data_IF_766039509436
#
_entry.id   IF_766039509436
#
_cell.length_a   1.000
_cell.length_b   1.000
_cell.length_c   1.000
_cell.angle_alpha   90.00
_cell.angle_beta   90.00
_cell.angle_gamma   90.00
#
_symmetry.space_group_name_H-M   'P 1'
#
loop_
_entity.id
_entity.type
_entity.pdbx_description
1 polymer ?
#
# COMPACT_ATOMS: atom_id res chain seq x y z
N UNK A 1 -31.47 62.63 -41.02
CA UNK A 1 -30.08 62.45 -40.10
C UNK A 1 -29.89 62.55 -38.67
N UNK A 2 -30.55 61.73 -38.00
CA UNK A 2 -30.41 61.93 -36.56
C UNK A 2 -30.24 61.27 -35.77
N UNK A 3 -28.96 61.80 -34.85
CA UNK A 3 -28.12 60.95 -33.80
C UNK A 3 -29.15 60.75 -32.89
N UNK A 4 -29.38 59.88 -32.30
CA UNK A 4 -29.98 59.56 -31.07
C UNK A 4 -28.75 58.78 -29.74
N UNK A 5 -28.74 60.11 -28.93
CA UNK A 5 -28.07 59.96 -27.78
C UNK A 5 -28.13 58.96 -26.83
N UNK A 6 -28.07 57.75 -26.46
CA UNK A 6 -28.49 56.93 -25.62
C UNK A 6 -27.61 56.85 -23.98
N UNK A 7 -28.12 57.92 -23.48
CA UNK A 7 -27.47 58.15 -21.68
C UNK A 7 -27.37 56.62 -20.89
N UNK A 8 -26.71 56.38 -20.57
CA UNK A 8 -26.41 55.26 -19.53
C UNK A 8 -26.40 55.84 -18.68
N UNK A 9 -26.86 55.47 -17.27
CA UNK A 9 -27.28 55.83 -16.16
C UNK A 9 -26.22 54.44 -15.23
N UNK A 10 -24.82 55.11 -14.60
CA UNK A 10 -24.45 54.24 -14.06
C UNK A 10 -25.10 54.52 -12.50
N UNK A 11 -25.87 53.15 -11.87
CA UNK A 11 -26.25 53.10 -10.62
C UNK A 11 -25.06 52.90 -9.60
N UNK A 12 -24.14 53.08 -9.20
CA UNK A 12 -23.59 52.88 -7.80
C UNK A 12 -24.17 52.18 -6.64
N UNK A 13 -24.32 50.91 -7.02
CA UNK A 13 -24.29 49.32 -5.81
C UNK A 13 -23.44 49.22 -4.92
N UNK A 14 -23.34 50.46 -3.62
CA UNK A 14 -22.37 49.92 -2.98
C UNK A 14 -22.66 48.32 -2.25
N UNK A 15 -21.65 47.80 -2.47
CA UNK A 15 -21.99 46.36 -1.25
C UNK A 15 -21.10 46.51 -0.51
N UNK A 16 -21.13 46.54 0.84
CA UNK A 16 -20.69 46.76 1.66
C UNK A 16 -20.08 44.81 1.82
N UNK A 17 -18.60 45.36 2.16
CA UNK A 17 -18.00 43.80 2.00
C UNK A 17 -18.53 42.69 3.60
N UNK A 18 -18.60 41.78 2.61
CA UNK A 18 -18.18 40.10 3.38
C UNK A 18 -16.91 39.58 3.31
N UNK A 19 -16.67 39.56 4.45
CA UNK A 19 -15.54 39.08 4.78
C UNK A 19 -15.16 37.58 4.26
N UNK A 20 -14.92 37.30 2.80
CA UNK A 20 -14.46 36.12 2.25
C UNK A 20 -13.57 35.45 3.02
N UNK A 21 -13.69 34.75 3.95
CA UNK A 21 -12.84 33.67 4.09
C UNK A 21 -13.22 32.97 3.26
N UNK A 22 -11.77 33.17 2.52
CA UNK A 22 -10.73 31.99 1.57
C UNK A 22 -10.87 30.88 2.40
N UNK A 23 -11.69 29.64 1.75
CA UNK A 23 -11.67 28.43 2.43
C UNK A 23 -10.27 27.79 1.30
N UNK A 24 -9.05 28.29 2.27
CA UNK A 24 -7.50 27.82 1.31
C UNK A 24 -8.07 26.27 1.34
N UNK A 25 -8.08 25.88 0.07
CA UNK A 25 -8.05 24.21 0.05
C UNK A 25 -7.09 23.58 0.61
N UNK A 26 -7.29 23.06 1.48
CA UNK A 26 -6.06 22.00 2.56
C UNK A 26 -4.92 21.87 1.44
N UNK A 27 -3.75 22.05 1.14
CA UNK A 27 -3.11 21.48 0.25
C UNK A 27 -2.78 20.26 0.35
N UNK A 28 -2.74 19.57 -0.70
CA UNK A 28 -3.04 18.68 -1.02
C UNK A 28 -1.41 17.92 -0.71
N UNK A 29 -0.84 16.93 0.59
CA UNK A 29 -0.62 16.21 0.96
C UNK A 29 -0.05 15.42 0.87
N UNK A 30 -0.45 14.18 0.06
CA UNK A 30 -0.42 12.72 -0.11
C UNK A 30 1.20 12.64 -0.22
N UNK A 31 1.79 13.16 -0.78
CA UNK A 31 3.40 12.61 -0.70
C UNK A 31 4.26 13.00 -0.07
N UNK A 32 3.56 13.58 1.04
CA UNK A 32 4.44 13.92 2.08
C UNK A 32 3.56 14.04 3.60
N UNK A 33 2.30 13.47 3.35
CA UNK A 33 1.62 13.07 4.90
C UNK A 33 2.08 12.12 5.96
N UNK A 34 3.29 11.70 6.21
CA UNK A 34 4.27 11.45 7.15
C UNK A 34 4.70 12.81 7.78
N UNK A 35 5.13 13.66 7.11
CA UNK A 35 6.26 14.75 7.92
C UNK A 35 5.46 14.76 9.10
N UNK A 36 4.08 15.64 9.12
CA UNK A 36 2.76 15.66 10.01
C UNK A 36 3.55 14.55 11.47
N UNK A 37 3.59 13.71 11.19
CA UNK A 37 3.41 12.26 12.51
C UNK A 37 4.87 12.65 13.27
N UNK A 38 4.24 12.80 14.49
CA UNK A 38 5.73 12.80 15.57
C UNK A 38 6.03 11.34 15.14
N UNK A 39 7.69 11.83 14.97
CA UNK A 39 8.89 10.96 14.87
C UNK A 39 8.61 9.87 15.88
N UNK A 40 8.51 9.82 17.07
CA UNK A 40 8.78 8.74 18.22
C UNK A 40 7.21 7.69 18.01
N UNK A 41 6.35 8.28 16.96
CA UNK A 41 5.16 7.48 16.99
C UNK A 41 5.43 6.02 16.31
N UNK A 42 5.25 4.57 16.59
CA UNK A 42 5.97 3.44 16.20
C UNK A 42 5.23 2.91 15.11
N UNK A 43 6.09 2.70 14.12
CA UNK A 43 5.12 2.31 12.40
C UNK A 43 4.16 1.46 12.53
N UNK A 44 3.64 0.22 13.50
CA UNK A 44 2.71 0.15 13.83
C UNK A 44 1.37 0.43 14.37
N UNK A 45 1.40 1.72 14.75
CA UNK A 45 0.50 2.56 15.32
C UNK A 45 0.08 3.80 13.83
N UNK A 46 0.50 3.58 12.96
CA UNK A 46 0.15 4.51 11.86
C UNK A 46 -1.04 3.48 10.77
N UNK A 47 -1.80 4.58 10.93
CA UNK A 47 -2.94 4.17 9.38
C UNK A 47 -2.24 3.93 7.88
N UNK A 48 -1.79 2.98 7.59
CA UNK A 48 -0.95 3.07 6.13
C UNK A 48 -2.22 2.61 5.30
N UNK A 49 -2.47 3.60 4.62
CA UNK A 49 -2.38 2.68 2.71
C UNK A 49 -1.44 1.74 2.23
N UNK A 50 -2.17 0.53 1.96
CA UNK A 50 -1.11 -0.05 0.99
C UNK A 50 -2.17 -0.62 -0.49
N UNK A 51 -1.65 -1.55 -1.03
CA UNK A 51 -1.81 -2.16 -2.49
C UNK A 51 -1.53 -3.28 -2.00
N UNK A 52 -2.47 -4.46 -2.69
CA UNK A 52 -2.36 -5.87 -3.27
C UNK A 52 -1.70 -5.91 -4.72
N UNK A 53 -0.97 -6.59 -4.86
CA UNK A 53 -0.92 -7.11 -5.68
C UNK A 53 -0.10 -6.03 -6.57
N UNK A 54 0.89 -4.95 -5.81
CA UNK A 54 1.12 -3.45 -6.42
C UNK A 54 1.62 -3.61 -7.44
N UNK A 55 2.28 -4.81 -8.06
CA UNK A 55 3.04 -4.57 -9.62
C UNK A 55 2.10 -4.39 -10.97
N UNK A 56 0.67 -4.69 -10.13
CA UNK A 56 0.09 -5.41 -11.46
C UNK A 56 -0.61 -4.71 -12.80
N UNK A 57 -0.20 -3.43 -12.91
CA UNK A 57 -0.80 -2.51 -13.86
C UNK A 57 -0.85 -2.85 -15.13
N UNK A 58 0.43 -3.47 -15.32
CA UNK A 58 0.42 -4.55 -16.91
C UNK A 58 0.64 -5.64 -16.73
N UNK A 59 -0.87 -6.25 -16.42
CA UNK A 59 -0.36 -7.95 -16.14
C UNK A 59 -1.13 -8.67 -17.22
N UNK A 60 -0.48 -9.52 -17.30
CA UNK A 60 -1.40 -10.64 -18.57
C UNK A 60 -2.46 -11.08 -17.76
N UNK A 61 -3.66 -11.85 -18.84
CA UNK A 61 -5.04 -11.49 -18.70
C UNK A 61 -5.47 -10.80 -17.45
N UNK A 62 -5.68 -9.87 -18.01
CA UNK A 62 -5.71 -8.49 -16.57
C UNK A 62 -6.83 -8.54 -16.23
N UNK A 63 -8.01 -9.07 -16.96
CA UNK A 63 -9.30 -9.21 -16.93
C UNK A 63 -9.25 -10.30 -15.03
N UNK A 64 -8.35 -11.23 -15.05
CA UNK A 64 -8.61 -12.07 -13.88
C UNK A 64 -7.05 -11.30 -13.27
N UNK A 65 -6.28 -10.83 -13.56
CA UNK A 65 -5.18 -10.54 -12.38
C UNK A 65 -4.46 -9.73 -12.24
N UNK A 66 -4.97 -8.38 -13.07
CA UNK A 66 -5.04 -7.03 -12.31
C UNK A 66 -5.31 -6.24 -11.07
N UNK A 67 -5.03 -6.46 -10.38
CA UNK A 67 -5.21 -5.72 -9.30
C UNK A 67 -5.34 -3.91 -9.25
N UNK A 68 -4.15 -3.59 -9.72
CA UNK A 68 -3.96 -1.91 -9.68
C UNK A 68 -3.92 -1.25 -11.42
N UNK A 69 -3.92 -0.58 -11.15
CA UNK A 69 -4.21 0.08 -13.03
C UNK A 69 -3.18 1.65 -12.83
N UNK A 70 -2.42 1.71 -12.00
CA UNK A 70 -1.92 2.62 -11.67
C UNK A 70 -0.22 1.83 -11.65
N UNK A 71 0.81 2.73 -11.56
CA UNK A 71 2.26 2.13 -11.53
C UNK A 71 2.53 2.68 -10.08
N UNK A 72 3.21 1.69 -9.49
CA UNK A 72 4.08 2.05 -8.25
C UNK A 72 4.18 3.87 -7.85
N UNK A 73 5.20 3.96 -8.84
CA UNK A 73 5.89 5.31 -8.75
C UNK A 73 3.99 6.22 -8.92
N UNK A 74 3.33 6.03 -9.02
CA UNK A 74 1.90 6.99 -8.94
C UNK A 74 0.89 6.59 -7.37
N UNK A 75 1.12 5.51 -7.41
CA UNK A 75 0.75 4.68 -6.27
C UNK A 75 1.38 5.39 -4.92
N UNK A 76 2.83 6.02 -5.38
CA UNK A 76 3.45 6.58 -4.08
C UNK A 76 2.86 8.09 -4.39
N UNK A 77 2.52 8.52 -5.24
CA UNK A 77 2.32 9.93 -5.11
C UNK A 77 0.77 10.06 -4.89
N UNK A 78 -0.19 9.16 -4.49
CA UNK A 78 -1.63 8.94 -4.77
C UNK A 78 -1.51 9.07 -3.00
N UNK A 79 -0.29 8.36 -2.44
CA UNK A 79 -0.23 8.47 -0.82
C UNK A 79 -0.04 7.06 -0.16
N UNK A 80 0.03 6.14 -1.12
CA UNK A 80 0.61 4.53 -0.54
C UNK A 80 1.54 4.12 -0.25
N UNK A 81 2.02 3.66 1.15
CA UNK A 81 3.11 3.31 2.06
C UNK A 81 3.51 1.77 1.86
N UNK A 82 2.39 1.20 1.82
CA UNK A 82 2.64 -0.49 1.64
C UNK A 82 2.37 -1.10 0.48
N UNK A 83 3.78 -2.12 0.18
CA UNK A 83 3.27 -2.69 -1.37
C UNK A 83 3.26 -4.08 -1.02
N UNK A 84 2.36 -4.52 -1.56
CA UNK A 84 2.27 -6.39 -2.02
C UNK A 84 3.27 -6.81 -2.95
N UNK A 85 4.00 -7.05 -2.56
CA UNK A 85 5.57 -7.07 -3.96
C UNK A 85 5.35 -9.24 -4.00
N UNK A 86 5.26 -9.40 -5.09
CA UNK A 86 5.38 -10.78 -5.38
C UNK A 86 6.39 -11.10 -6.07
N UNK A 87 7.34 -11.72 -5.81
CA UNK A 87 8.51 -11.78 -6.58
C UNK A 87 8.84 -13.40 -7.08
N UNK A 88 9.18 -13.44 -8.34
CA UNK A 88 9.70 -15.05 -9.25
C UNK A 88 11.10 -15.08 -9.51
N UNK A 89 11.87 -15.83 -10.01
CA UNK A 89 12.88 -16.03 -10.24
C UNK A 89 12.61 -16.29 -11.71
N UNK A 90 13.06 -15.33 -13.11
CA UNK A 90 12.95 -15.60 -14.05
C UNK A 90 14.67 -15.54 -14.65
N UNK A 91 14.66 -16.12 -16.10
CA UNK A 91 15.95 -16.61 -16.64
C UNK A 91 16.51 -18.30 -16.40
N UNK A 92 17.71 -17.83 -16.73
CA UNK A 92 18.66 -19.35 -16.38
C UNK A 92 19.68 -19.24 -15.32
N UNK A 93 19.50 -20.47 -14.85
CA UNK A 93 20.35 -20.48 -13.24
C UNK A 93 21.58 -19.44 -13.02
N UNK A 94 22.69 -19.38 -13.88
CA UNK A 94 23.82 -18.21 -14.11
C UNK A 94 23.25 -17.02 -14.57
N UNK A 95 21.43 -16.31 -14.66
CA UNK A 95 21.49 -15.61 -15.16
C UNK A 95 19.97 -14.91 -14.69
N UNK A 96 19.93 -15.24 -13.32
CA UNK A 96 19.01 -15.42 -12.77
C UNK A 96 18.72 -13.93 -12.59
N UNK A 97 17.13 -13.50 -12.68
CA UNK A 97 16.69 -11.86 -11.89
C UNK A 97 15.16 -12.26 -10.99
N UNK A 98 15.13 -11.00 -10.25
CA UNK A 98 13.94 -11.21 -9.83
C UNK A 98 12.68 -10.22 -10.83
N UNK A 99 11.48 -10.83 -10.68
CA UNK A 99 10.59 -10.10 -11.55
C UNK A 99 9.43 -10.34 -10.61
N UNK A 100 7.78 -9.67 -11.32
CA UNK A 100 6.87 -9.42 -10.33
C UNK A 100 5.74 -10.18 -11.01
N UNK A 101 4.96 -11.18 -10.47
CA UNK A 101 4.33 -11.67 -11.01
C UNK A 101 2.82 -11.69 -9.95
N UNK A 102 1.37 -12.01 -10.29
CA UNK A 102 0.56 -12.37 -9.99
C UNK A 102 0.18 -13.48 -10.46
N UNK A 103 -0.07 -14.62 -9.26
CA UNK A 103 0.28 -16.03 -9.63
C UNK A 103 0.78 -16.33 -11.22
N UNK A 104 0.81 -17.26 -12.24
CA UNK A 104 1.50 -17.28 -13.37
C UNK A 104 1.86 -15.84 -14.40
N UNK A 105 0.90 -15.20 -14.03
CA UNK A 105 0.70 -13.95 -14.75
C UNK A 105 1.95 -13.03 -14.39
N UNK A 106 2.59 -12.58 -15.43
CA UNK A 106 4.09 -11.86 -15.27
C UNK A 106 3.26 -10.31 -15.70
N UNK A 107 4.05 -9.52 -14.60
CA UNK A 107 4.15 -8.05 -14.39
C UNK A 107 4.87 -7.39 -15.91
N UNK A 108 4.58 -6.39 -15.76
CA UNK A 108 5.23 -5.99 -17.34
C UNK A 108 5.69 -4.14 -17.02
N UNK A 109 6.78 -4.18 -18.18
CA UNK A 109 6.82 -2.21 -17.96
C UNK A 109 5.82 -1.76 -18.67
N UNK A 110 4.95 -1.87 -19.61
CA UNK A 110 3.96 -1.46 -19.85
C UNK A 110 3.30 -2.40 -20.70
N UNK A 111 2.20 -1.47 -21.29
CA UNK A 111 1.22 -2.23 -22.18
C UNK A 111 1.15 -2.55 -23.38
N UNK A 112 2.81 -2.67 -23.72
CA UNK A 112 2.63 -2.67 -25.21
C UNK A 112 2.85 -4.82 -25.08
N UNK A 113 2.31 -4.88 -26.84
CA UNK A 113 2.29 -6.86 -26.84
C UNK A 113 3.96 -6.87 -26.50
N UNK A 114 4.86 -5.94 -26.43
CA UNK A 114 6.60 -6.85 -26.75
C UNK A 114 7.01 -6.04 -25.64
N UNK A 115 6.38 -5.70 -24.37
CA UNK A 115 6.55 -5.33 -23.23
C UNK A 115 7.32 -6.37 -22.06
N UNK A 116 8.14 -5.79 -21.68
CA UNK A 116 9.08 -6.60 -21.30
C UNK A 116 8.83 -6.94 -19.27
N UNK A 117 9.19 -8.26 -19.16
CA UNK A 117 8.98 -8.62 -17.56
C UNK A 117 9.26 -7.04 -16.44
N UNK A 118 8.51 -6.96 -15.71
CA UNK A 118 8.70 -6.16 -14.72
C UNK A 118 9.34 -6.44 -13.46
N UNK A 119 11.01 -5.76 -13.57
CA UNK A 119 11.75 -6.82 -12.62
C UNK A 119 11.88 -5.90 -11.56
N UNK A 120 12.33 -5.99 -10.47
CA UNK A 120 11.93 -5.78 -9.09
C UNK A 120 13.68 -4.34 -9.03
N UNK A 121 14.30 -4.51 -9.50
CA UNK A 121 14.85 -3.40 -9.87
C UNK A 121 15.00 -1.82 -10.71
N UNK A 122 13.38 -2.09 -11.55
CA UNK A 122 12.94 -0.80 -11.73
C UNK A 122 12.17 -0.69 -10.44
N UNK A 123 11.50 -0.92 -10.00
CA UNK A 123 10.46 -0.77 -9.15
C UNK A 123 11.26 -0.69 -7.87
N UNK A 124 12.40 -0.58 -7.44
CA UNK A 124 13.06 0.14 -6.23
C UNK A 124 13.63 1.25 -6.63
N UNK A 125 14.12 1.23 -7.88
CA UNK A 125 14.66 2.72 -9.06
C UNK A 125 13.19 3.88 -8.76
N UNK A 126 12.05 3.08 -8.34
CA UNK A 126 10.84 4.59 -8.86
C UNK A 126 10.69 4.63 -7.16
N UNK A 127 11.43 3.72 -6.02
CA UNK A 127 11.27 3.84 -4.61
C UNK A 127 12.33 4.71 -3.93
N UNK A 128 13.29 4.62 -4.80
CA UNK A 128 14.47 5.36 -4.16
C UNK A 128 14.09 6.64 -4.60
N UNK A 129 14.12 6.91 -5.77
CA UNK A 129 13.48 8.23 -6.33
C UNK A 129 12.67 9.04 -5.47
N UNK A 130 11.37 8.31 -5.04
CA UNK A 130 10.56 8.80 -4.78
C UNK A 130 10.75 9.14 -3.01
N UNK A 131 11.61 8.28 -2.14
CA UNK A 131 12.47 8.73 -1.04
C UNK A 131 12.97 10.20 -0.76
N UNK A 132 14.17 9.56 -2.15
CA UNK A 132 14.93 11.28 -2.07
C UNK A 132 14.50 12.39 -1.98
N UNK A 133 13.24 12.74 -2.77
CA UNK A 133 12.40 13.52 -3.12
C UNK A 133 11.75 14.25 -1.69
N UNK A 134 10.98 12.94 -1.24
CA UNK A 134 10.45 12.87 0.18
C UNK A 134 10.90 12.08 1.26
N UNK A 135 11.85 12.86 2.04
CA UNK A 135 12.45 12.31 2.93
C UNK A 135 12.24 12.22 4.77
N UNK A 136 10.80 12.60 4.82
CA UNK A 136 9.92 12.27 5.71
C UNK A 136 9.57 11.16 5.53
N UNK A 137 9.14 10.61 4.36
CA UNK A 137 8.49 9.05 4.23
C UNK A 137 9.03 7.74 4.45
N UNK A 138 8.15 6.86 4.94
CA UNK A 138 9.38 5.69 4.58
C UNK A 138 8.13 4.88 4.02
N UNK A 139 8.43 3.48 3.27
CA UNK A 139 7.49 2.80 2.40
C UNK A 139 7.87 1.28 3.10
N UNK A 140 7.05 0.31 3.15
CA UNK A 140 6.87 -0.67 3.39
C UNK A 140 7.07 -1.69 2.52
N UNK A 141 7.78 -2.52 1.82
CA UNK A 141 8.07 -3.60 0.46
C UNK A 141 7.58 -4.58 1.36
N UNK A 142 6.49 -5.46 0.73
CA UNK A 142 6.28 -7.06 1.47
C UNK A 142 6.77 -7.43 0.50
N UNK A 143 7.46 -8.27 0.41
CA UNK A 143 8.45 -9.58 0.01
C UNK A 143 7.62 -10.88 0.17
N UNK A 144 6.58 -11.12 -1.34
CA UNK A 144 6.47 -12.71 -1.17
C UNK A 144 6.96 -13.25 -2.12
N UNK A 145 7.50 -14.67 -1.77
CA UNK A 145 8.01 -15.65 -3.09
C UNK A 145 6.45 -16.32 -3.35
N UNK A 146 6.32 -16.03 -4.67
CA UNK A 146 4.85 -16.55 -5.19
C UNK A 146 5.15 -17.43 -6.08
N UNK A 147 5.93 -18.11 -6.28
CA UNK A 147 6.19 -19.45 -7.02
C UNK A 147 6.45 -20.72 -5.86
N UNK A 148 5.97 -21.35 -5.50
CA UNK A 148 6.35 -22.40 -4.51
C UNK A 148 7.39 -23.34 -5.04
N UNK A 149 7.72 -23.11 -6.12
CA UNK A 149 8.80 -24.24 -6.76
C UNK A 149 10.07 -23.30 -6.82
N UNK A 150 10.20 -21.94 -6.47
CA UNK A 150 11.64 -21.05 -6.36
C UNK A 150 12.30 -21.56 -4.96
N UNK A 151 13.15 -21.72 -5.72
CA UNK A 151 14.14 -21.69 -4.30
C UNK A 151 14.01 -20.34 -3.69
N UNK A 152 13.75 -20.45 -1.82
CA UNK A 152 13.92 -19.19 -1.37
C UNK A 152 14.99 -18.48 -1.00
N UNK A 153 15.86 -19.84 -1.39
CA UNK A 153 17.80 -18.93 -0.49
C UNK A 153 18.25 -18.19 -1.59
N UNK A 154 17.52 -18.97 -3.13
CA UNK A 154 17.89 -18.07 -4.36
C UNK A 154 16.99 -16.20 -4.44
N UNK A 155 16.04 -16.52 -4.04
CA UNK A 155 14.93 -15.39 -4.04
C UNK A 155 15.54 -14.51 -3.07
N UNK A 156 15.66 -14.82 -1.69
CA UNK A 156 16.51 -13.90 -0.96
C UNK A 156 18.00 -13.53 -1.34
N UNK A 157 18.80 -14.06 -1.72
CA UNK A 157 20.38 -13.69 -2.18
C UNK A 157 19.91 -12.70 -3.29
N UNK A 158 18.91 -12.76 -4.16
CA UNK A 158 18.54 -12.10 -5.62
C UNK A 158 18.28 -10.69 -4.75
N UNK A 159 17.11 -11.09 -3.95
CA UNK A 159 17.10 -9.36 -3.22
C UNK A 159 17.77 -8.72 -2.46
N UNK A 160 18.68 -9.39 -1.69
CA UNK A 160 19.78 -9.21 -1.26
C UNK A 160 21.01 -8.36 -1.96
N UNK A 161 21.28 -8.75 -2.95
CA UNK A 161 22.09 -8.09 -4.46
C UNK A 161 21.78 -6.80 -4.63
N UNK A 162 20.00 -6.54 -4.57
CA UNK A 162 19.65 -5.16 -5.14
C UNK A 162 19.64 -4.22 -3.60
N UNK A 163 19.32 -4.83 -2.55
CA UNK A 163 19.38 -4.18 -1.02
C UNK A 163 21.18 -3.38 -0.64
N UNK A 164 21.88 -4.57 -1.17
CA UNK A 164 23.24 -3.97 -1.23
C UNK A 164 23.95 -3.10 -2.01
N UNK A 165 23.16 -2.69 -3.08
CA UNK A 165 23.43 -1.88 -3.87
C UNK A 165 23.10 -0.14 -3.65
N UNK A 166 22.60 0.04 -2.47
CA UNK A 166 21.68 1.02 -1.83
C UNK A 166 21.14 1.02 0.01
N UNK A 167 22.56 0.22 0.61
CA UNK A 167 22.01 -0.32 1.84
C UNK A 167 21.40 0.77 2.98
N UNK A 168 21.69 1.90 2.93
CA UNK A 168 21.93 2.88 3.20
C UNK A 168 20.37 3.46 3.48
N UNK A 169 19.62 3.02 2.46
CA UNK A 169 17.84 3.26 2.14
C UNK A 169 17.34 2.19 2.70
N UNK A 170 17.65 1.33 3.74
CA UNK A 170 16.80 -0.06 3.84
C UNK A 170 16.69 0.02 5.42
N UNK A 171 15.98 -0.39 5.97
CA UNK A 171 15.34 -1.09 7.42
C UNK A 171 15.50 -2.38 7.53
N UNK A 172 16.21 -3.47 8.00
CA UNK A 172 16.24 -4.69 7.75
C UNK A 172 16.52 -5.20 8.98
N UNK A 173 15.57 -4.96 10.11
CA UNK A 173 15.38 -5.44 11.85
C UNK A 173 14.21 -5.95 11.38
N UNK A 174 14.31 -7.07 12.11
CA UNK A 174 12.76 -8.12 12.45
C UNK A 174 12.18 -7.52 13.91
N UNK A 175 12.00 -5.65 13.49
CA UNK A 175 12.17 -5.13 15.11
C UNK A 175 10.91 -3.86 14.34
N UNK A 176 9.72 -3.81 15.17
CA UNK A 176 9.09 -2.46 14.88
C UNK A 176 9.90 -1.08 15.46
N UNK A 177 10.10 -0.73 14.29
CA UNK A 177 10.98 0.88 14.23
C UNK A 177 10.04 2.08 14.75
N UNK A 178 10.01 2.85 15.48
CA UNK A 178 9.78 3.91 15.46
C UNK A 178 9.78 5.07 13.88
N UNK A 179 8.94 5.60 13.84
CA UNK A 179 8.53 6.70 12.09
C UNK A 179 10.13 7.05 12.07
N UNK A 180 10.85 7.92 12.86
CA UNK A 180 11.89 8.67 12.59
C UNK A 180 13.13 7.58 12.21
N UNK A 181 13.14 6.50 13.17
CA UNK A 181 14.19 5.51 12.65
C UNK A 181 14.12 5.05 11.08
N UNK A 182 12.84 5.12 10.41
CA UNK A 182 12.77 4.90 8.49
C UNK A 182 12.53 5.94 8.04
N UNK A 183 12.08 6.71 8.52
CA UNK A 183 11.97 8.23 7.50
C UNK A 183 13.05 8.20 6.36
N UNK A 184 13.12 8.53 4.65
CA UNK A 184 13.46 8.15 4.11
C UNK A 184 14.13 6.79 3.37
N UNK A 185 14.01 6.19 4.27
CA UNK A 185 13.73 4.37 3.90
C UNK A 185 12.90 3.37 3.89
N UNK A 186 13.49 2.49 3.42
CA UNK A 186 12.30 0.66 2.44
C UNK A 186 12.64 0.56 3.85
N UNK A 187 10.99 -0.29 4.66
CA UNK A 187 11.35 -1.24 5.44
C UNK A 187 11.01 -2.24 4.90
N UNK A 188 12.15 -3.35 4.61
CA UNK A 188 11.48 -4.86 4.62
C UNK A 188 10.66 -5.45 5.11
N UNK A 189 9.90 -5.85 4.72
CA UNK A 189 8.64 -7.05 5.27
C UNK A 189 8.76 -8.42 4.48
N UNK A 190 8.70 -9.65 4.93
CA UNK A 190 8.94 -11.06 4.26
C UNK A 190 7.78 -11.49 4.35
N UNK A 191 7.12 -12.72 3.31
CA UNK A 191 6.51 -13.45 3.65
C UNK A 191 7.16 -14.51 3.29
N UNK A 192 8.36 -14.90 3.58
CA UNK A 192 9.15 -16.14 2.95
C UNK A 192 9.99 -16.28 4.35
N UNK A 193 10.42 -17.32 4.82
CA UNK A 193 11.35 -17.90 5.85
C UNK A 193 12.91 -16.78 5.55
N UNK A 194 13.27 -16.98 6.46
CA UNK A 194 14.79 -16.50 6.27
C UNK A 194 16.01 -17.78 6.07
N UNK A 195 15.54 -18.22 4.91
CA UNK A 195 16.38 -19.03 4.34
C UNK A 195 18.12 -19.03 4.04
N UNK A 196 18.29 -18.08 4.16
CA UNK A 196 20.04 -17.83 4.26
C UNK A 196 20.44 -17.29 5.80
N UNK A 197 19.34 -17.26 6.92
CA UNK A 197 19.97 -17.53 8.24
C UNK A 197 20.68 -15.94 8.67
N UNK A 198 19.75 -14.42 8.16
CA UNK A 198 20.68 -13.27 8.01
C UNK A 198 20.45 -13.11 9.45
N UNK A 199 19.66 -13.99 10.29
CA UNK A 199 19.27 -13.30 11.57
C UNK A 199 18.38 -12.29 11.31
N UNK A 200 17.82 -11.73 13.30
CA UNK A 200 17.23 -10.60 13.04
C UNK A 200 17.54 -8.98 12.58
N UNK A 201 18.45 -8.85 12.93
CA UNK A 201 19.23 -7.16 12.13
C UNK A 201 18.62 -7.64 11.06
N UNK A 202 18.93 -8.43 10.26
CA UNK A 202 19.25 -8.38 8.54
C UNK A 202 18.28 -9.16 7.76
N UNK A 203 16.72 -9.76 8.49
CA UNK A 203 15.74 -10.87 7.62
C UNK A 203 14.75 -9.63 7.59
N UNK A 204 14.69 -8.05 8.02
CA UNK A 204 13.28 -7.82 7.43
C UNK A 204 12.27 -8.41 8.29
N UNK A 205 10.74 -7.70 8.85
CA UNK A 205 10.16 -7.53 9.29
C UNK A 205 9.55 -8.99 8.66
N UNK A 206 9.28 -9.99 9.44
CA UNK A 206 8.84 -11.34 9.32
C UNK A 206 7.35 -11.47 9.36
N UNK A 207 6.70 -10.91 7.97
CA UNK A 207 5.22 -10.72 8.12
C UNK A 207 4.51 -12.34 7.84
N UNK A 208 4.18 -13.50 8.39
CA UNK A 208 3.59 -14.55 8.44
C UNK A 208 2.26 -14.75 8.63
N UNK A 209 1.83 -15.34 8.38
CA UNK A 209 0.28 -16.13 8.38
C UNK A 209 -0.23 -16.82 8.13
N UNK A 210 -1.05 -17.82 8.19
CA UNK A 210 -1.78 -19.25 8.10
C UNK A 210 -2.91 -18.73 7.02
N UNK A 211 -3.06 -19.50 5.84
CA UNK A 211 -3.90 -19.05 4.67
C UNK A 211 -5.43 -19.15 5.65
N UNK A 212 -5.98 -18.20 5.07
CA UNK A 212 -7.39 -17.50 5.57
C UNK A 212 -8.23 -17.62 4.07
N UNK A 213 -8.26 -17.78 3.15
CA UNK A 213 -9.15 -17.81 2.62
C UNK A 213 -10.29 -18.79 2.27
N UNK A 214 -10.47 -19.93 3.06
CA UNK A 214 -11.64 -20.33 3.21
C UNK A 214 -12.12 -20.29 4.75
N UNK A 215 -11.48 -19.78 5.59
CA UNK A 215 -11.73 -19.09 7.08
C UNK A 215 -13.26 -18.53 7.70
N UNK A 216 -14.04 -19.04 8.06
CA UNK A 216 -14.99 -18.22 8.73
C UNK A 216 -14.72 -17.11 8.96
N UNK A 217 -15.76 -15.86 9.28
CA UNK A 217 -16.08 -14.09 9.74
C UNK A 217 -15.48 -14.68 11.36
N UNK A 218 -16.19 -15.72 11.99
CA UNK A 218 -16.41 -15.66 13.19
C UNK A 218 -14.99 -15.90 14.04
N UNK A 219 -14.23 -16.50 13.08
CA UNK A 219 -12.46 -16.82 14.12
C UNK A 219 -11.67 -15.65 14.08
N UNK A 220 -12.18 -14.96 15.12
CA UNK A 220 -10.86 -13.55 15.28
C UNK A 220 -10.32 -14.09 16.88
N UNK A 221 -8.92 -13.68 16.57
CA UNK A 221 -8.18 -13.22 15.73
C UNK A 221 -7.68 -13.36 14.79
N UNK A 222 -7.25 -12.73 13.77
CA UNK A 222 -6.78 -13.14 12.48
C UNK A 222 -5.37 -13.94 12.13
N UNK A 223 -4.80 -13.31 13.04
CA UNK A 223 -3.19 -13.91 12.96
C UNK A 223 -2.42 -13.58 13.99
N UNK A 224 -1.21 -13.99 13.99
CA UNK A 224 -0.82 -14.47 14.64
C UNK A 224 0.49 -14.98 14.70
N UNK A 225 1.41 -14.50 13.96
CA UNK A 225 2.80 -14.71 14.31
C UNK A 225 3.55 -13.64 15.18
N UNK A 226 4.34 -14.13 16.09
CA UNK A 226 5.30 -12.89 16.69
C UNK A 226 6.11 -12.96 15.57
N UNK A 227 6.38 -11.56 15.38
CA UNK A 227 7.61 -11.21 14.49
C UNK A 227 8.86 -11.07 15.16
N UNK A 228 8.70 -11.07 16.36
CA UNK A 228 9.95 -11.04 17.45
C UNK A 228 9.01 -11.57 18.58
N UNK A 229 9.85 -11.48 19.73
CA UNK A 229 9.85 -12.39 21.13
C UNK A 229 8.25 -10.98 22.00
N UNK A 230 8.78 -9.48 21.03
CA UNK A 230 8.13 -8.32 21.75
C UNK A 230 7.02 -7.81 20.63
N UNK A 231 6.94 -8.28 20.12
CA UNK A 231 5.94 -7.88 18.52
C UNK A 231 5.09 -8.81 18.23
N UNK A 232 4.01 -8.68 17.27
CA UNK A 232 2.52 -9.33 16.82
C UNK A 232 2.07 -8.60 15.47
N UNK A 233 1.68 -9.90 15.01
CA UNK A 233 0.75 -9.69 13.32
C UNK A 233 -0.53 -9.79 13.59
N UNK A 234 -1.37 -9.07 13.23
CA UNK A 234 -2.70 -9.23 12.62
C UNK A 234 -2.90 -8.80 11.38
N UNK A 235 -3.73 -10.30 10.66
CA UNK A 235 -4.26 -10.30 9.53
C UNK A 235 -5.38 -10.50 9.25
N UNK A 236 -6.38 -9.70 8.46
CA UNK A 236 -7.45 -10.29 7.83
C UNK A 236 -7.33 -10.66 6.15
N UNK A 237 -7.15 -11.64 5.65
CA UNK A 237 -7.05 -12.28 4.35
C UNK A 237 -7.79 -12.77 4.05
N UNK A 238 -8.85 -12.95 4.15
CA UNK A 238 -10.23 -13.65 3.42
C UNK A 238 -10.30 -13.58 1.95
N UNK A 239 -9.71 -13.95 1.26
CA UNK A 239 -9.90 -13.78 -0.09
C UNK A 239 -10.72 -14.76 -0.66
N UNK A 240 -11.25 -16.06 -0.50
CA UNK A 240 -11.93 -16.22 -0.93
C UNK A 240 -13.88 -15.88 -0.98
N UNK A 241 -14.20 -14.73 -0.43
CA UNK A 241 -15.51 -14.34 0.01
C UNK A 241 -15.96 -13.60 -0.86
N UNK A 242 -17.17 -13.80 -0.78
CA UNK A 242 -18.01 -13.00 -2.40
C UNK A 242 -17.96 -11.46 -1.30
N UNK A 243 -18.37 -10.53 -2.15
CA UNK A 243 -18.09 -9.41 -1.80
C UNK A 243 -18.71 -8.49 -0.70
N UNK A 244 -20.14 -9.36 -0.09
CA UNK A 244 -20.73 -8.97 1.08
C UNK A 244 -20.06 -10.09 2.13
N UNK A 245 -19.46 -10.98 2.20
CA UNK A 245 -19.14 -11.70 3.19
C UNK A 245 -17.68 -10.93 3.61
N UNK A 246 -17.00 -10.77 2.46
CA UNK A 246 -16.07 -9.81 2.45
C UNK A 246 -15.49 -8.19 2.99
N UNK A 247 -17.24 -7.39 2.97
CA UNK A 247 -17.21 -6.25 3.60
C UNK A 247 -17.28 -6.63 4.90
N UNK A 248 -18.08 -7.49 5.10
CA UNK A 248 -18.45 -7.64 6.77
C UNK A 248 -16.90 -8.30 7.31
N UNK A 249 -16.03 -8.88 6.79
CA UNK A 249 -14.39 -9.41 7.72
C UNK A 249 -14.11 -7.74 7.49
N UNK A 250 -13.83 -6.87 6.12
CA UNK A 250 -13.24 -5.85 6.01
C UNK A 250 -13.75 -4.70 7.26
N UNK A 251 -14.68 -4.79 7.82
CA UNK A 251 -15.46 -3.60 8.67
C UNK A 251 -15.32 -4.06 10.02
N UNK A 252 -15.19 -5.89 10.12
CA UNK A 252 -15.22 -6.15 11.48
C UNK A 252 -13.83 -5.90 12.34
N UNK A 253 -12.58 -6.28 10.92
CA UNK A 253 -10.99 -5.77 11.31
C UNK A 253 -11.34 -4.44 11.64
N UNK A 254 -11.92 -3.37 11.00
CA UNK A 254 -11.53 -2.22 11.04
C UNK A 254 -12.46 -1.10 12.58
N UNK A 255 -13.60 -2.06 12.75
CA UNK A 255 -14.16 -1.43 14.10
C UNK A 255 -13.23 -2.69 15.43
N UNK A 256 -12.57 -3.43 15.17
CA UNK A 256 -11.65 -4.53 15.94
C UNK A 256 -10.35 -3.94 16.33
N UNK A 257 -9.81 -3.61 15.39
CA UNK A 257 -8.25 -3.38 14.60
C UNK A 257 -7.66 -3.28 15.57
N UNK A 258 -6.49 -4.33 16.27
CA UNK A 258 -5.32 -4.43 16.87
C UNK A 258 -4.13 -3.76 16.89
N UNK A 259 -4.14 -2.84 15.91
CA UNK A 259 -3.30 -2.06 15.49
C UNK A 259 -2.56 -0.90 16.72
N UNK A 260 -1.49 -1.31 17.15
CA UNK A 260 -0.82 -0.84 18.41
C UNK A 260 0.79 -0.64 18.67
N UNK A 261 1.49 -0.28 19.16
CA UNK A 261 2.84 -0.11 19.29
C UNK A 261 3.66 -1.05 19.24
N UNK A 262 3.07 -2.42 19.75
CA UNK A 262 3.81 -3.51 19.76
C UNK A 262 2.76 -4.73 18.73
N UNK A 263 1.91 -4.51 17.76
CA UNK A 263 1.32 -5.01 16.81
C UNK A 263 1.09 -4.13 15.69
N UNK A 264 1.67 -4.83 14.79
CA UNK A 264 1.15 -4.59 13.37
C UNK A 264 -0.41 -5.20 13.26
N UNK A 265 -1.25 -4.51 12.51
CA UNK A 265 -2.32 -5.22 11.87
C UNK A 265 -2.67 -5.02 10.37
N UNK A 266 -3.14 -5.87 9.60
CA UNK A 266 -3.25 -5.82 8.04
C UNK A 266 -4.49 -6.22 7.74
N UNK A 267 -5.39 -4.95 6.99
CA UNK A 267 -6.35 -5.95 6.19
C UNK A 267 -7.07 -5.58 5.15
N UNK A 268 -6.42 -6.67 4.50
CA UNK A 268 -6.51 -7.56 2.99
C UNK A 268 -8.34 -6.97 2.50
N UNK A 269 -8.52 -5.74 1.50
CA UNK A 269 -9.41 -5.70 1.03
C UNK A 269 -9.93 -6.66 -0.12
N UNK A 270 -9.37 -6.78 -0.78
CA UNK A 270 -9.11 -8.03 -1.85
C UNK A 270 -9.71 -9.30 -1.73
N UNK A 271 -10.62 -9.79 -2.90
CA UNK A 271 -11.36 -10.95 -2.98
C UNK A 271 -11.62 -11.34 -4.48
N UNK A 272 -11.49 -13.01 -4.27
CA UNK A 272 -11.63 -13.25 -5.27
C UNK A 272 -13.26 -14.15 -6.06
N UNK A 273 -13.85 -13.39 -5.21
CA UNK A 273 -14.97 -13.82 -5.60
C UNK A 273 -15.79 -14.83 -5.23
N UNK A 274 -15.64 -15.97 -3.84
CA UNK A 274 -15.51 -17.38 -3.29
C UNK A 274 -15.33 -18.27 -4.77
N UNK A 275 -13.96 -17.90 -4.82
CA UNK A 275 -13.14 -18.89 -5.64
C UNK A 275 -13.66 -19.04 -7.56
N UNK A 276 -14.85 -18.11 -7.48
CA UNK A 276 -15.03 -17.66 -9.02
C UNK A 276 -13.91 -17.19 -9.54
N UNK A 277 -13.28 -17.59 -11.26
CA UNK A 277 -12.99 -16.83 -11.64
C UNK A 277 -13.31 -15.63 -12.05
N UNK A 278 -12.24 -14.63 -10.67
CA UNK A 278 -13.30 -13.29 -10.35
C UNK A 278 -12.42 -12.26 -11.79
N UNK A 279 -13.37 -11.42 -11.55
CA UNK A 279 -13.11 -9.94 -11.84
C UNK A 279 -12.56 -8.89 -10.66
N UNK A 280 -10.71 -8.93 -10.11
CA UNK A 280 -10.54 -7.82 -9.28
C UNK A 280 -11.32 -6.43 -9.35
N UNK A 281 -11.42 -5.84 -10.10
CA UNK A 281 -11.81 -4.28 -10.50
C UNK A 281 -13.33 -4.65 -10.28
N UNK A 282 -14.17 -5.20 -10.68
CA UNK A 282 -15.51 -5.69 -10.12
C UNK A 282 -15.84 -5.22 -8.45
N UNK A 283 -14.84 -6.32 -8.25
CA UNK A 283 -15.33 -6.16 -6.47
C UNK A 283 -14.91 -5.02 -5.69
N UNK A 284 -13.64 -4.80 -6.16
CA UNK A 284 -12.91 -3.52 -5.88
C UNK A 284 -13.64 -2.44 -5.93
N UNK A 285 -14.41 -2.16 -7.12
CA UNK A 285 -15.26 -1.19 -7.42
C UNK A 285 -16.19 -0.72 -6.58
N UNK A 286 -16.91 -2.24 -5.56
CA UNK A 286 -18.17 -2.25 -4.75
C UNK A 286 -17.46 -1.43 -3.48
N UNK A 287 -16.11 -2.78 -3.07
CA UNK A 287 -15.59 -2.31 -1.79
C UNK A 287 -14.85 -1.12 -1.55
N UNK A 288 -14.11 -0.43 -2.67
CA UNK A 288 -13.51 1.16 -2.13
C UNK A 288 -14.84 1.96 -2.17
N UNK A 289 -15.91 2.15 -3.15
CA UNK A 289 -17.14 2.94 -2.77
C UNK A 289 -17.76 2.83 -1.30
N UNK A 290 -17.52 1.76 -0.77
CA UNK A 290 -18.11 1.30 0.70
C UNK A 290 -16.96 2.05 1.34
N UNK A 291 -16.00 2.22 1.43
CA UNK A 291 -14.66 2.64 2.03
C UNK A 291 -14.45 3.91 1.85
N UNK A 292 -14.70 4.57 1.01
CA UNK A 292 -14.92 5.93 0.29
C UNK A 292 -15.51 6.52 1.03
N UNK A 293 -17.07 6.15 1.67
CA UNK A 293 -17.81 6.46 2.52
C UNK A 293 -18.13 6.21 4.12
N UNK A 294 -17.13 5.20 4.69
CA UNK A 294 -17.20 4.66 5.50
C UNK A 294 -16.58 5.89 6.69
N UNK A 295 -17.21 5.84 7.82
CA UNK A 295 -17.02 7.30 8.91
C UNK A 295 -15.83 6.71 9.67
N UNK A 296 -14.45 7.06 9.01
CA UNK A 296 -13.46 6.99 9.82
C UNK A 296 -13.32 8.31 10.43
N UNK A 297 -12.72 7.45 11.92
CA UNK A 297 -12.22 8.19 12.88
C UNK A 297 -11.03 9.06 13.14
N UNK A 298 -10.71 10.27 13.19
CA UNK A 298 -9.55 10.81 13.13
C UNK A 298 -8.69 10.35 14.66
N UNK A 299 -7.53 10.18 14.71
CA UNK A 299 -6.74 9.85 15.68
C UNK A 299 -6.91 8.50 15.66
N UNK A 300 -7.56 7.48 15.25
CA UNK A 300 -8.00 5.92 15.31
C UNK A 300 -6.75 5.02 14.54
N UNK A 301 -5.61 4.94 14.86
CA UNK A 301 -5.04 3.56 14.31
C UNK A 301 -5.47 2.50 13.51
N UNK A 302 -5.85 2.40 12.21
CA UNK A 302 -6.62 1.41 11.75
C UNK A 302 -5.67 0.06 10.78
N UNK A 303 -3.91 0.41 11.18
CA UNK A 303 -3.23 -0.35 10.86
C UNK A 303 -2.91 -0.11 8.71
N UNK A 304 -2.38 -0.65 8.46
CA UNK A 304 -2.23 -0.58 6.95
C UNK A 304 -3.54 -1.79 6.17
N UNK A 305 -4.27 -0.65 5.38
CA UNK A 305 -5.30 -1.25 4.89
C UNK A 305 -4.82 -1.44 3.26
N UNK A 306 -4.87 -2.81 2.69
CA UNK A 306 -4.52 -3.05 1.48
C UNK A 306 -5.36 -3.22 0.39
N UNK A 307 -5.41 -2.47 -0.50
CA UNK A 307 -6.75 -2.34 -1.58
C UNK A 307 -6.45 -2.53 -2.83
N UNK A 308 -7.19 -2.90 -3.65
CA UNK A 308 -6.91 -3.36 -4.87
C UNK A 308 -8.02 -1.92 -5.77
N UNK A 309 -6.89 -1.31 -6.73
CA UNK A 309 -7.33 -0.33 -7.88
C UNK A 309 -7.27 0.76 -6.79
N UNK A 310 -6.41 0.90 -6.00
CA UNK A 310 -5.84 2.08 -5.30
C UNK A 310 -6.69 3.30 -5.88
N UNK A 311 -6.97 4.34 -5.31
CA UNK A 311 -6.77 6.03 -5.79
C UNK A 311 -6.66 6.88 -4.49
N UNK A 312 -6.27 7.83 -4.91
CA UNK A 312 -5.82 9.30 -4.38
C UNK A 312 -6.67 9.38 -3.16
N UNK A 313 -7.92 9.44 -3.58
CA UNK A 313 -9.16 9.70 -2.25
C UNK A 313 -9.26 8.62 -1.33
N UNK A 314 -8.93 7.47 -1.68
CA UNK A 314 -9.43 6.06 -0.73
C UNK A 314 -7.76 6.55 0.09
N UNK A 315 -6.88 6.99 -0.27
CA UNK A 315 -5.72 6.55 0.49
C UNK A 315 -5.67 7.80 1.65
N UNK A 316 -6.19 8.96 0.92
CA UNK A 316 -6.46 10.17 1.84
C UNK A 316 -7.58 9.61 2.99
N UNK A 317 -8.33 9.06 2.87
CA UNK A 317 -9.38 8.27 3.78
C UNK A 317 -8.94 7.63 4.97
N UNK A 318 -7.61 7.10 4.47
CA UNK A 318 -6.67 6.23 5.20
C UNK A 318 -5.89 7.21 6.05
N UNK A 319 -5.24 7.63 5.06
CA UNK A 319 -3.72 8.29 6.48
C UNK A 319 -4.32 9.44 6.94
N UNK A 320 -5.45 10.22 6.59
CA UNK A 320 -6.15 11.25 7.30
C UNK A 320 -6.66 10.81 8.55
N UNK A 321 -6.90 9.78 8.99
CA UNK A 321 -7.11 9.03 10.38
C UNK A 321 -5.89 8.72 11.48
N UNK A 322 -4.63 9.33 11.10
CA UNK A 322 -3.41 9.73 12.17
C UNK A 322 -3.27 10.59 12.93
N UNK A 323 -3.03 10.67 13.76
CA UNK A 323 -2.64 12.25 14.41
C UNK A 323 -1.32 13.07 14.12
N UNK A 324 -1.34 14.06 13.68
CA UNK A 324 -1.00 14.67 12.97
C UNK A 324 -0.51 15.90 13.89
N UNK A 325 0.98 16.47 14.46
CA UNK A 325 1.74 16.95 15.36
C UNK A 325 1.61 18.64 14.28
N UNK A 326 1.14 19.75 14.68
CA UNK A 326 1.26 20.72 14.30
C UNK A 326 2.73 21.80 14.89
#
# INVERSE_FOLDING_TARGET
WGAVALALVLSLSVFAGMDGSSVQAAEDHAEDWMADIDGETMLSSISIPGTHDSATQYVGMRYIFQCQDTSIAQQLVDGYRYFDMRLVLDGKEDEQTLILKHNFAKCKEGGGLFAKALKLSNVLSDVYAFLQEHPSETVILCMKAENSKDDVAQVQKLLYEQIDQNPQMWYLANEIPTLEQVRGKIVLATRFEDAMELGQQKSGLHFYWEDQGDREIVDVPYALSAISDSASLWVQDRYNYDTSDKLDAIVDDLENCQAADDTFSINFTSTSGSGKVGHPKKYATTINDYLLSYDWQAGTSYGIVVVDFATKDLAKCIYETNTFVK
#
